data_IF_962317667788
#
_entry.id   IF_962317667788
#
_cell.length_a   1.000
_cell.length_b   1.000
_cell.length_c   1.000
_cell.angle_alpha   90.00
_cell.angle_beta   90.00
_cell.angle_gamma   90.00
#
_symmetry.space_group_name_H-M   'P 1'
#
loop_
_entity.id
_entity.type
_entity.pdbx_description
1 polymer ?
#
# COMPACT_ATOMS: atom_id res chain seq x y z
N UNK A 1 27.98 -24.22 -45.10
CA UNK A 1 27.62 -24.36 -44.18
C UNK A 1 26.98 -23.84 -42.93
N UNK A 2 25.55 -23.05 -43.12
CA UNK A 2 24.91 -24.18 -42.48
C UNK A 2 23.81 -24.19 -43.36
N UNK A 3 23.07 -25.06 -43.55
CA UNK A 3 21.91 -25.06 -44.45
C UNK A 3 20.80 -26.03 -43.36
N UNK A 4 21.18 -26.76 -42.21
CA UNK A 4 21.02 -27.55 -41.19
C UNK A 4 20.90 -27.02 -39.86
N UNK A 5 21.57 -26.13 -39.31
CA UNK A 5 21.41 -25.53 -38.15
C UNK A 5 19.96 -24.89 -38.13
N UNK A 6 19.14 -25.85 -37.57
CA UNK A 6 17.50 -25.24 -36.96
C UNK A 6 18.18 -23.63 -36.58
N UNK A 7 16.98 -22.67 -36.90
CA UNK A 7 16.88 -21.46 -35.92
C UNK A 7 16.82 -21.89 -34.67
N UNK A 8 18.24 -21.61 -33.89
CA UNK A 8 18.09 -21.57 -32.24
C UNK A 8 17.59 -20.64 -31.78
N UNK A 9 17.46 -21.55 -30.37
CA UNK A 9 16.22 -20.25 -29.52
C UNK A 9 16.75 -19.14 -29.50
N UNK A 10 15.56 -18.27 -29.69
CA UNK A 10 15.50 -16.87 -30.10
C UNK A 10 15.06 -16.17 -28.86
N UNK A 11 15.10 -15.81 -27.68
CA UNK A 11 14.38 -14.75 -26.67
C UNK A 11 14.66 -13.36 -27.45
N UNK A 12 13.09 -12.67 -27.49
CA UNK A 12 12.76 -11.29 -27.82
C UNK A 12 12.49 -10.32 -26.60
N UNK A 13 13.62 -9.65 -26.25
CA UNK A 13 13.14 -8.64 -25.15
C UNK A 13 12.95 -7.30 -25.87
N UNK A 14 11.74 -7.05 -25.61
CA UNK A 14 10.98 -6.05 -26.26
C UNK A 14 11.22 -4.60 -24.54
N UNK A 15 12.14 -3.57 -25.07
CA UNK A 15 12.22 -2.94 -23.95
C UNK A 15 11.45 -1.40 -24.37
N UNK A 16 10.99 -0.90 -23.65
CA UNK A 16 10.32 0.62 -23.56
C UNK A 16 10.45 1.33 -22.24
N UNK A 17 11.43 2.19 -23.00
CA UNK A 17 11.97 2.97 -21.72
C UNK A 17 11.37 4.50 -21.96
N UNK A 18 10.09 4.05 -20.67
CA UNK A 18 9.19 5.16 -20.69
C UNK A 18 9.92 5.93 -19.33
N UNK A 19 9.62 7.59 -19.45
CA UNK A 19 10.01 8.25 -18.40
C UNK A 19 8.91 9.32 -17.93
N UNK A 20 8.93 9.58 -17.01
CA UNK A 20 7.94 10.79 -16.02
C UNK A 20 8.35 11.98 -16.30
N UNK A 21 7.57 13.13 -16.89
CA UNK A 21 8.07 14.11 -16.69
C UNK A 21 8.74 14.80 -15.15
N UNK A 22 9.57 15.68 -15.89
CA UNK A 22 10.73 16.13 -14.48
C UNK A 22 9.54 16.72 -13.20
N UNK A 23 8.42 17.73 -13.47
CA UNK A 23 7.41 18.43 -12.88
C UNK A 23 6.66 17.06 -11.88
N UNK A 24 7.00 15.75 -11.83
CA UNK A 24 6.26 14.47 -11.72
C UNK A 24 7.09 13.64 -10.36
N UNK A 25 6.86 14.63 -9.17
CA UNK A 25 8.34 14.59 -7.92
C UNK A 25 7.78 13.54 -7.39
N UNK A 26 6.73 13.28 -7.03
CA UNK A 26 6.40 12.22 -6.12
C UNK A 26 4.38 11.37 -6.63
N UNK A 27 4.81 10.03 -6.98
CA UNK A 27 3.77 8.86 -7.15
C UNK A 27 4.44 8.16 -7.72
N UNK A 28 3.03 6.61 -7.88
CA UNK A 28 3.53 5.42 -8.79
C UNK A 28 3.49 5.44 -9.92
N UNK A 29 4.45 4.75 -10.96
CA UNK A 29 4.55 5.00 -12.33
C UNK A 29 3.94 3.69 -12.95
N UNK A 30 3.12 4.02 -13.61
CA UNK A 30 2.84 2.64 -14.42
C UNK A 30 3.82 1.82 -15.11
N UNK A 31 3.99 0.23 -15.23
CA UNK A 31 4.58 -0.43 -15.63
C UNK A 31 4.26 -1.39 -16.19
N UNK A 32 4.21 -1.92 -17.43
CA UNK A 32 3.80 -3.61 -17.85
C UNK A 32 2.56 -3.47 -17.75
N UNK A 33 2.01 -2.18 -18.40
CA UNK A 33 0.21 -1.94 -18.25
C UNK A 33 -0.60 -2.40 -17.22
N UNK A 34 -0.16 -1.75 -15.98
CA UNK A 34 -0.56 -1.58 -14.38
C UNK A 34 0.32 -0.71 -13.40
N UNK A 35 -0.48 -0.68 -12.53
CA UNK A 35 0.27 0.00 -11.41
C UNK A 35 -0.44 -0.47 -10.26
N UNK A 36 0.32 -0.66 -9.29
CA UNK A 36 0.54 -1.74 -7.80
C UNK A 36 1.12 -1.13 -7.10
N UNK A 37 0.12 -0.86 -5.67
CA UNK A 37 0.37 -0.14 -4.83
C UNK A 37 -0.34 -0.78 -3.47
N UNK A 38 0.63 -0.97 -2.26
CA UNK A 38 0.54 -1.44 -1.48
C UNK A 38 0.11 -0.37 -0.58
N UNK A 39 -1.64 -0.46 0.19
CA UNK A 39 -2.60 0.10 1.05
C UNK A 39 -1.99 1.21 1.69
N UNK A 40 -1.09 0.93 2.85
CA UNK A 40 -0.29 1.68 3.89
C UNK A 40 0.53 3.54 2.67
N UNK A 41 0.81 2.60 1.50
CA UNK A 41 1.28 4.05 0.72
C UNK A 41 1.12 4.71 0.07
N UNK A 42 -0.46 5.65 0.58
CA UNK A 42 -1.34 6.64 0.34
C UNK A 42 0.23 8.11 -0.03
N UNK A 43 -0.51 8.68 -0.62
CA UNK A 43 0.26 10.16 -0.72
C UNK A 43 -0.49 10.99 0.11
N UNK A 44 -1.65 11.16 0.32
CA UNK A 44 -2.30 12.24 1.46
C UNK A 44 -3.15 11.38 1.47
N UNK A 45 -4.01 12.55 2.76
CA UNK A 45 -6.01 11.93 3.31
C UNK A 45 -6.06 13.31 3.11
N UNK A 46 -7.59 13.31 2.52
CA UNK A 46 -8.48 14.48 2.67
C UNK A 46 -9.19 14.24 3.84
N UNK A 47 -9.38 15.53 4.83
CA UNK A 47 -9.66 15.38 5.51
C UNK A 47 -11.35 15.21 5.46
N UNK A 48 -12.21 14.89 6.51
CA UNK A 48 -13.11 14.70 6.69
C UNK A 48 -14.09 15.77 6.47
N UNK A 49 -15.76 16.03 5.94
CA UNK A 49 -16.53 17.63 5.99
C UNK A 49 -16.49 17.75 7.47
N UNK A 50 -16.79 18.90 6.99
CA UNK A 50 -16.79 19.81 9.12
C UNK A 50 -18.57 19.66 9.67
N UNK A 51 -18.99 19.66 8.53
CA UNK A 51 -20.34 18.73 9.12
C UNK A 51 -20.52 17.16 9.47
N UNK A 52 -19.56 16.32 9.53
CA UNK A 52 -19.59 14.83 9.82
C UNK A 52 -19.91 15.31 11.34
N UNK A 53 -20.57 14.06 11.72
CA UNK A 53 -21.06 13.73 12.84
C UNK A 53 -19.81 13.19 14.14
N UNK A 54 -18.44 12.23 13.60
CA UNK A 54 -17.78 11.50 13.74
C UNK A 54 -16.31 12.43 13.54
N UNK A 55 -16.36 13.57 13.91
CA UNK A 55 -14.95 14.66 13.91
C UNK A 55 -13.42 14.14 14.28
N UNK A 56 -13.61 12.38 14.86
CA UNK A 56 -12.67 11.72 15.30
C UNK A 56 -12.50 10.80 14.26
N UNK A 57 -12.95 10.29 13.28
CA UNK A 57 -12.38 9.44 11.98
C UNK A 57 -11.18 10.01 11.64
N UNK A 58 -10.25 9.16 11.75
CA UNK A 58 -8.64 9.18 11.20
C UNK A 58 -8.57 7.70 10.64
N UNK A 59 -8.19 7.70 9.15
CA UNK A 59 -7.32 6.56 8.57
C UNK A 59 -6.28 5.91 9.66
N UNK A 60 -5.86 5.13 10.23
CA UNK A 60 -4.64 4.85 10.65
C UNK A 60 -4.36 3.31 10.07
N UNK A 61 -2.90 3.26 9.97
CA UNK A 61 -2.02 1.76 9.04
C UNK A 61 -1.90 1.14 9.81
N UNK A 62 -2.64 -0.29 9.91
CA UNK A 62 -1.97 -1.42 10.66
C UNK A 62 -0.90 -2.01 10.03
N UNK A 63 0.03 -2.49 10.60
CA UNK A 63 1.38 -2.48 10.38
C UNK A 63 1.54 -4.07 10.23
N UNK A 64 2.15 -4.77 8.89
CA UNK A 64 2.61 -6.37 8.91
C UNK A 64 0.91 -7.12 8.89
N UNK A 65 0.13 -6.14 8.54
CA UNK A 65 -1.67 -6.55 8.43
C UNK A 65 -1.91 -7.21 6.98
N UNK A 66 -2.43 -8.27 6.90
CA UNK A 66 -3.05 -8.80 5.59
C UNK A 66 -2.00 -9.79 4.95
N UNK A 67 -2.04 -9.31 3.71
CA UNK A 67 -1.07 -10.64 3.17
C UNK A 67 0.33 -10.11 2.59
N UNK A 68 0.69 -9.00 2.32
CA UNK A 68 1.81 -8.20 1.87
C UNK A 68 2.53 -7.37 3.24
N UNK A 69 2.22 -5.98 2.77
CA UNK A 69 3.04 -5.20 3.98
C UNK A 69 2.12 -4.23 4.84
N UNK A 70 0.80 -4.06 4.54
CA UNK A 70 -0.03 -4.07 5.73
C UNK A 70 -1.12 -3.65 5.41
N UNK A 71 -2.31 -2.92 6.07
CA UNK A 71 -3.40 -2.48 5.63
C UNK A 71 -3.83 -0.82 5.93
N UNK A 72 -4.45 -0.34 5.18
CA UNK A 72 -4.95 0.95 5.82
C UNK A 72 -6.58 1.05 6.25
N UNK A 73 -7.23 1.72 7.59
CA UNK A 73 -8.70 1.46 7.61
C UNK A 73 -9.07 2.54 8.27
N UNK A 74 -10.21 2.81 8.46
CA UNK A 74 -10.66 3.82 9.27
C UNK A 74 -10.82 3.60 11.14
N UNK A 75 -10.21 4.49 11.83
CA UNK A 75 -10.28 4.20 13.22
C UNK A 75 -11.11 5.59 14.01
N UNK A 76 -11.73 5.43 15.03
CA UNK A 76 -11.87 4.46 15.55
C UNK A 76 -12.92 2.83 15.12
N UNK A 77 -12.67 1.88 15.98
CA UNK A 77 -13.43 1.02 15.17
C UNK A 77 -14.99 0.62 15.61
N UNK A 78 -15.48 1.13 16.14
CA UNK A 78 -16.66 1.22 17.03
C UNK A 78 -17.04 3.21 16.40
N UNK A 79 -16.73 3.39 15.52
CA UNK A 79 -17.38 4.47 14.67
C UNK A 79 -18.76 3.98 13.64
N UNK A 80 -19.79 4.98 13.91
CA UNK A 80 -20.82 4.44 13.04
C UNK A 80 -20.30 5.10 11.59
N UNK A 81 -21.14 3.91 10.54
CA UNK A 81 -21.31 4.17 9.00
C UNK A 81 -21.56 5.89 8.60
N UNK A 82 -20.55 6.29 7.85
CA UNK A 82 -20.77 7.97 7.58
C UNK A 82 -20.91 7.81 5.94
N UNK A 83 -21.54 8.49 5.39
CA UNK A 83 -21.78 8.99 3.93
C UNK A 83 -20.49 9.17 3.27
N UNK A 84 -21.03 8.77 1.93
CA UNK A 84 -19.99 9.48 0.73
C UNK A 84 -19.74 10.50 0.54
N UNK A 85 -18.69 11.14 0.93
CA UNK A 85 -18.21 12.44 1.27
C UNK A 85 -18.08 13.14 2.15
N UNK A 86 -18.80 12.63 3.34
CA UNK A 86 -18.38 13.32 4.79
C UNK A 86 -17.34 12.51 5.47
N UNK A 87 -16.79 11.47 5.31
CA UNK A 87 -15.43 10.76 6.04
C UNK A 87 -14.19 10.92 5.22
N UNK A 88 -12.64 10.73 5.91
CA UNK A 88 -11.81 11.43 5.04
C UNK A 88 -11.69 10.19 3.89
N UNK A 89 -10.77 10.63 2.85
CA UNK A 89 -10.63 9.74 2.00
C UNK A 89 -9.24 9.93 2.06
N UNK A 90 -8.37 8.46 1.56
CA UNK A 90 -6.86 7.98 1.08
C UNK A 90 -6.96 8.41 -0.50
N UNK A 91 -5.74 9.27 -0.78
CA UNK A 91 -5.57 9.88 -1.94
C UNK A 91 -4.17 8.76 -2.57
N UNK A 92 -4.17 8.02 -3.57
CA UNK A 92 -2.77 7.75 -4.47
C UNK A 92 -2.83 8.44 -5.52
N UNK A 93 -1.68 8.80 -5.59
CA UNK A 93 -1.25 9.32 -6.83
C UNK A 93 -0.55 8.49 -7.76
N UNK A 94 -0.40 8.53 -8.86
CA UNK A 94 0.39 7.70 -9.87
C UNK A 94 -0.06 8.47 -11.36
N UNK A 95 1.46 8.14 -12.20
CA UNK A 95 1.50 8.59 -13.35
C UNK A 95 1.07 7.20 -14.32
N UNK A 96 0.28 7.71 -15.30
CA UNK A 96 -0.25 6.36 -15.97
C UNK A 96 -0.18 6.95 -17.94
N UNK A 97 0.85 6.15 -18.35
CA UNK A 97 1.47 6.51 -19.39
C UNK A 97 0.32 5.56 -20.37
N UNK A 98 -0.89 5.16 -20.07
CA UNK A 98 -1.68 4.21 -21.36
C UNK A 98 -3.08 4.76 -21.03
N UNK A 99 -2.97 5.25 -22.18
CA UNK A 99 -5.07 5.40 -22.40
C UNK A 99 -5.78 4.50 -22.43
N UNK A 100 -7.00 4.23 -22.15
CA UNK A 100 -7.97 2.85 -21.99
C UNK A 100 -9.55 3.46 -21.36
N UNK A 101 -10.50 2.98 -21.91
CA UNK A 101 -11.53 2.97 -21.70
C UNK A 101 -12.17 2.52 -20.44
N UNK A 102 -11.43 1.59 -20.37
CA UNK A 102 -11.26 0.18 -19.63
C UNK A 102 -10.18 0.23 -18.64
N UNK A 103 -9.83 0.90 -17.84
CA UNK A 103 -8.94 0.85 -16.62
C UNK A 103 -9.68 0.61 -15.55
N UNK A 104 -9.57 -0.97 -14.76
CA UNK A 104 -9.93 -1.56 -14.12
C UNK A 104 -9.25 -1.07 -12.84
N UNK A 105 -9.69 -0.72 -11.43
CA UNK A 105 -9.14 -0.52 -10.48
C UNK A 105 -9.51 -1.45 -9.36
N UNK A 106 -8.59 -2.33 -8.98
CA UNK A 106 -9.54 -3.39 -7.79
C UNK A 106 -8.57 -3.13 -6.50
N UNK A 107 -9.19 -2.80 -5.49
CA UNK A 107 -9.13 -2.77 -4.31
C UNK A 107 -9.21 -4.42 -3.43
N UNK A 108 -7.59 -4.76 -3.04
CA UNK A 108 -7.83 -5.69 -1.99
C UNK A 108 -7.91 -5.47 -0.67
N UNK A 109 -9.07 -5.89 -0.67
CA UNK A 109 -9.82 -5.52 1.17
C UNK A 109 -9.75 -6.72 2.31
N UNK A 110 -9.61 -6.22 3.65
CA UNK A 110 -9.64 -7.68 4.42
C UNK A 110 -10.76 -8.21 4.04
N UNK A 111 -11.26 -9.52 4.30
CA UNK A 111 -11.93 -10.60 4.14
C UNK A 111 -13.24 -9.82 5.65
N UNK A 112 -13.81 -9.16 5.82
CA UNK A 112 -14.73 -8.48 6.31
C UNK A 112 -16.02 -9.10 5.73
N UNK A 113 -16.80 -9.55 6.60
CA UNK A 113 -18.26 -9.55 6.52
C UNK A 113 -19.50 -8.33 7.03
N UNK A 114 -20.40 -8.29 6.17
CA UNK A 114 -21.81 -6.82 7.14
C UNK A 114 -22.05 -7.12 8.27
N UNK A 115 -21.13 -7.13 8.66
CA UNK A 115 -21.61 -7.15 10.68
C UNK A 115 -22.43 -6.01 11.26
N UNK A 116 -22.77 -5.46 10.64
CA UNK A 116 -23.86 -4.48 10.92
C UNK A 116 -25.19 -4.90 10.43
N UNK A 117 -25.02 -6.23 10.11
CA UNK A 117 -26.15 -6.57 9.02
C UNK A 117 -26.25 -5.97 7.60
N UNK A 118 -27.15 -7.00 6.66
CA UNK A 118 -27.15 -6.61 5.28
C UNK A 118 -28.20 -5.56 5.41
N UNK A 119 -28.67 -4.84 6.34
CA UNK A 119 -29.57 -3.81 5.78
C UNK A 119 -28.81 -2.63 6.24
N UNK A 120 -27.31 -2.48 6.95
CA UNK A 120 -26.20 -1.43 6.98
C UNK A 120 -24.84 -2.10 6.19
N UNK A 121 -24.92 -2.68 5.13
CA UNK A 121 -23.43 -3.17 4.58
C UNK A 121 -22.40 -2.49 4.71
N UNK A 122 -21.26 -3.17 4.17
CA UNK A 122 -19.82 -2.85 3.79
C UNK A 122 -19.98 -2.39 2.52
N UNK A 123 -19.63 -0.54 2.78
CA UNK A 123 -19.50 0.02 1.63
C UNK A 123 -18.02 1.28 1.42
N UNK A 124 -18.01 1.46 0.35
CA UNK A 124 -16.63 2.52 0.00
C UNK A 124 -17.02 3.28 -0.99
N UNK A 125 -16.23 4.19 -1.18
CA UNK A 125 -16.23 4.93 -2.36
C UNK A 125 -15.43 5.13 -3.10
N UNK A 126 -14.68 5.03 -4.15
CA UNK A 126 -13.81 5.37 -5.40
C UNK A 126 -14.01 6.05 -6.41
N UNK A 127 -12.50 6.87 -6.65
CA UNK A 127 -12.86 7.61 -7.72
C UNK A 127 -11.87 7.76 -8.56
N UNK A 128 -11.55 7.97 -9.95
CA UNK A 128 -10.12 7.66 -10.57
C UNK A 128 -10.22 8.97 -11.60
N UNK A 129 -9.24 10.07 -11.73
CA UNK A 129 -9.56 11.55 -12.20
C UNK A 129 -8.14 11.95 -12.21
N UNK A 130 -8.07 12.91 -13.17
CA UNK A 130 -6.40 13.90 -13.93
C UNK A 130 -6.15 14.57 -12.59
N UNK A 131 -4.75 14.55 -12.49
CA UNK A 131 -4.72 15.26 -10.72
C UNK A 131 -5.13 17.04 -11.77
N UNK A 132 -5.08 17.58 -10.67
CA UNK A 132 -5.48 19.08 -11.06
C UNK A 132 -6.49 19.05 -11.87
N UNK A 133 -7.28 18.15 -12.46
CA UNK A 133 -8.44 18.20 -12.71
C UNK A 133 -9.98 18.55 -11.58
N UNK A 134 -11.12 18.53 -12.32
CA UNK A 134 -12.20 18.04 -11.33
C UNK A 134 -12.37 16.44 -11.20
N UNK A 135 -12.54 16.30 -9.72
CA UNK A 135 -12.76 15.06 -9.52
C UNK A 135 -14.26 14.82 -9.73
N UNK A 136 -15.10 13.47 -10.30
CA UNK A 136 -15.88 13.15 -10.70
C UNK A 136 -16.77 12.52 -9.55
N UNK A 137 -18.12 12.80 -9.86
CA UNK A 137 -19.05 12.06 -8.17
C UNK A 137 -18.29 10.40 -8.32
N UNK A 138 -18.00 9.89 -6.82
CA UNK A 138 -17.62 9.05 -6.48
C UNK A 138 -18.22 7.85 -6.57
N UNK A 139 -17.85 6.27 -7.21
CA UNK A 139 -18.45 5.04 -7.68
C UNK A 139 -18.42 5.08 -6.22
N UNK A 140 -19.58 4.44 -5.67
CA UNK A 140 -19.91 3.54 -4.05
C UNK A 140 -20.37 1.90 -4.72
N UNK A 141 -19.57 1.15 -4.17
CA UNK A 141 -19.46 -0.08 -4.24
C UNK A 141 -20.41 -1.07 -2.79
N UNK A 142 -20.62 -2.27 -3.32
CA UNK A 142 -20.77 -2.66 -1.81
C UNK A 142 -20.21 -4.15 -1.95
N UNK A 143 -19.06 -4.16 -1.71
CA UNK A 143 -18.15 -5.68 -2.11
C UNK A 143 -19.03 -7.26 -1.59
N UNK A 144 -19.51 -7.15 -0.59
CA UNK A 144 -20.15 -8.02 0.42
C UNK A 144 -21.80 -8.10 0.08
N UNK A 145 -22.47 -8.91 -0.53
CA UNK A 145 -23.56 -9.03 -0.65
C UNK A 145 -24.81 -9.86 0.95
N UNK A 146 -25.69 -10.17 0.56
CA UNK A 146 -26.71 -10.03 1.29
C UNK A 146 -26.74 -12.14 1.80
N UNK A 147 -26.57 -12.47 2.91
CA UNK A 147 -26.89 -13.88 3.44
C UNK A 147 -27.95 -14.80 3.07
N UNK A 148 -28.12 -15.44 2.54
CA UNK A 148 -29.40 -16.30 2.16
C UNK A 148 -29.70 -16.97 2.71
N UNK A 149 -30.60 -17.64 3.90
CA UNK A 149 -30.91 -18.63 4.99
C UNK A 149 -29.82 -18.90 5.87
N UNK A 150 -29.36 -20.12 5.09
CA UNK A 150 -27.58 -20.72 5.62
C UNK A 150 -26.71 -20.19 5.19
N UNK A 151 -26.97 -19.51 3.88
CA UNK A 151 -26.01 -19.78 2.70
C UNK A 151 -25.08 -18.54 2.90
N UNK A 152 -23.79 -18.38 2.82
CA UNK A 152 -22.53 -16.89 3.09
C UNK A 152 -22.98 -16.50 1.56
N UNK A 153 -22.70 -15.57 1.87
CA UNK A 153 -22.35 -14.13 0.39
C UNK A 153 -22.05 -14.54 -0.61
N UNK A 154 -22.01 -14.57 -1.43
CA UNK A 154 -21.23 -15.01 -2.72
C UNK A 154 -20.16 -14.56 -2.87
N UNK A 155 -19.21 -15.85 -2.89
CA UNK A 155 -18.02 -15.09 -2.76
C UNK A 155 -16.91 -15.15 -1.45
N UNK A 156 -17.85 -15.37 -0.55
CA UNK A 156 -17.48 -15.77 0.30
C UNK A 156 -16.32 -16.38 1.20
N UNK A 157 -16.55 -17.43 0.73
CA UNK A 157 -15.82 -18.74 0.46
C UNK A 157 -14.43 -18.18 -0.22
N UNK A 158 -14.26 -18.26 -1.10
CA UNK A 158 -12.92 -17.30 -1.92
C UNK A 158 -12.33 -16.15 -1.11
N UNK A 159 -13.04 -15.10 -0.46
CA UNK A 159 -12.35 -13.93 0.22
C UNK A 159 -11.72 -14.50 1.65
N UNK A 160 -12.91 -15.92 2.22
CA UNK A 160 -11.84 -16.06 3.55
C UNK A 160 -10.55 -17.00 3.10
N UNK A 161 -11.29 -17.71 1.99
CA UNK A 161 -10.03 -18.87 1.44
C UNK A 161 -8.46 -18.15 1.41
N UNK A 162 -8.92 -16.75 1.18
CA UNK A 162 -7.40 -16.04 0.21
C UNK A 162 -7.05 -15.10 0.95
N UNK A 163 -8.28 -15.20 2.34
CA UNK A 163 -7.67 -13.92 3.29
C UNK A 163 -7.88 -12.44 2.39
N UNK A 164 -8.81 -11.90 1.84
CA UNK A 164 -9.06 -11.16 0.92
C UNK A 164 -9.99 -10.91 -0.04
N UNK A 165 -10.89 -9.62 -0.19
CA UNK A 165 -11.57 -9.64 -1.52
C UNK A 165 -11.03 -8.78 -2.40
N UNK A 166 -11.22 -9.37 -3.77
CA UNK A 166 -11.02 -8.35 -4.95
C UNK A 166 -10.08 -9.73 -5.03
N UNK A 167 -9.51 -11.14 -4.98
CA UNK A 167 -8.44 -11.60 -5.75
C UNK A 167 -9.55 -12.58 -6.87
N UNK A 168 -10.58 -13.10 -6.25
CA UNK A 168 -11.59 -13.63 -7.36
C UNK A 168 -12.78 -12.92 -7.14
N UNK A 169 -13.28 -12.83 -8.59
CA UNK A 169 -14.32 -12.15 -8.62
C UNK A 169 -14.19 -10.45 -9.20
N UNK A 170 -15.27 -10.29 -9.09
CA UNK A 170 -14.94 -8.65 -9.64
C UNK A 170 -15.75 -7.59 -8.32
N UNK A 171 -15.59 -8.10 -7.24
CA UNK A 171 -16.61 -7.64 -6.10
C UNK A 171 -16.02 -6.43 -5.64
N UNK A 172 -14.55 -5.87 -5.81
CA UNK A 172 -14.09 -5.18 -5.68
C UNK A 172 -13.38 -4.15 -6.55
N UNK A 173 -14.18 -4.47 -7.57
CA UNK A 173 -12.94 -3.85 -8.85
C UNK A 173 -14.24 -2.83 -9.90
N UNK A 174 -13.49 -1.78 -9.56
CA UNK A 174 -14.37 -0.36 -10.76
C UNK A 174 -13.43 -0.34 -11.71
N UNK A 175 -14.39 0.26 -12.80
CA UNK A 175 -13.36 0.38 -14.74
C UNK A 175 -13.83 1.68 -14.47
N UNK A 176 -12.76 2.28 -15.13
CA UNK A 176 -12.72 3.94 -14.97
C UNK A 176 -12.21 4.13 -16.35
N UNK A 177 -12.29 5.41 -17.36
CA UNK A 177 -11.76 5.76 -18.16
C UNK A 177 -10.49 6.84 -17.99
N UNK A 178 -9.26 6.14 -18.57
CA UNK A 178 -8.47 6.94 -18.44
C UNK A 178 -8.20 7.73 -20.17
N UNK A 179 -8.20 9.10 -20.20
CA UNK A 179 -8.70 9.51 -21.65
C UNK A 179 -7.09 10.04 -22.46
N UNK A 180 -6.17 10.33 -21.38
CA UNK A 180 -5.03 10.59 -21.52
C UNK A 180 -3.81 10.24 -20.73
N UNK A 181 -2.17 10.29 -21.64
CA UNK A 181 -1.23 9.80 -21.06
C UNK A 181 -1.50 11.13 -19.45
N UNK A 182 -0.57 10.99 -18.07
CA UNK A 182 -0.36 11.85 -17.25
C UNK A 182 -0.73 11.88 -16.02
N UNK A 183 -0.75 12.28 -14.93
CA UNK A 183 -0.91 12.38 -13.71
C UNK A 183 -1.76 12.12 -13.19
N UNK A 184 -2.74 10.87 -12.30
CA UNK A 184 -4.06 10.62 -12.13
C UNK A 184 -3.86 10.64 -10.41
N UNK A 185 -4.70 10.61 -9.99
CA UNK A 185 -5.49 10.49 -8.33
C UNK A 185 -6.23 9.76 -8.64
N UNK A 186 -5.99 8.70 -7.72
CA UNK A 186 -6.99 7.91 -6.82
C UNK A 186 -7.83 7.90 -5.54
N UNK A 187 -8.61 8.05 -5.20
CA UNK A 187 -9.48 8.50 -4.07
C UNK A 187 -10.32 7.43 -3.53
N UNK A 188 -9.82 6.73 -2.41
CA UNK A 188 -10.45 5.81 -1.45
C UNK A 188 -11.31 6.32 -0.13
N UNK A 189 -12.90 6.01 -0.28
CA UNK A 189 -13.15 6.49 1.06
C UNK A 189 -14.19 5.38 1.80
N UNK A 190 -13.31 5.23 2.74
CA UNK A 190 -14.01 3.68 3.42
C UNK A 190 -15.33 4.55 4.24
N UNK A 191 -16.44 3.90 4.11
CA UNK A 191 -17.68 4.73 4.88
C UNK A 191 -17.75 3.94 6.26
N UNK A 192 -16.93 2.95 6.49
CA UNK A 192 -17.14 2.36 8.06
C UNK A 192 -15.75 1.53 8.37
N UNK A 193 -15.37 1.63 9.58
CA UNK A 193 -14.03 1.34 9.91
C UNK A 193 -13.37 -0.40 9.56
N UNK A 194 -14.43 -1.36 8.90
CA UNK A 194 -14.37 -2.27 8.73
C UNK A 194 -13.49 -2.65 7.20
N UNK A 195 -13.38 -1.61 6.04
CA UNK A 195 -12.93 -1.51 5.02
C UNK A 195 -11.59 -1.15 5.03
N UNK A 196 -10.77 -2.28 5.32
CA UNK A 196 -9.32 -2.36 5.49
C UNK A 196 -8.57 -2.67 3.78
N UNK A 197 -7.65 -1.58 3.15
CA UNK A 197 -7.13 -1.36 2.03
C UNK A 197 -5.61 -2.13 2.10
N UNK A 198 -5.56 -3.60 2.00
CA UNK A 198 -4.64 -4.27 1.81
C UNK A 198 -3.15 -3.67 0.61
N UNK A 199 -4.24 -3.62 -0.64
CA UNK A 199 -3.27 -3.04 -1.56
C UNK A 199 -4.16 -2.83 -2.93
N UNK A 200 -4.06 -2.03 -3.80
CA UNK A 200 -4.50 -1.38 -5.14
C UNK A 200 -3.95 -2.05 -6.02
N UNK A 201 -5.09 -2.37 -7.19
CA UNK A 201 -4.33 -2.83 -8.58
C UNK A 201 -5.04 -1.59 -9.60
N UNK A 202 -4.23 -1.45 -10.30
CA UNK A 202 -5.15 -0.59 -11.32
C UNK A 202 -4.65 -1.19 -13.04
N UNK A 203 -5.51 -2.04 -13.36
CA UNK A 203 -5.58 -3.11 -14.55
C UNK A 203 -5.44 -1.59 -15.47
N UNK A 204 -4.26 -1.65 -16.31
CA UNK A 204 -4.55 -0.72 -17.76
C UNK A 204 -4.59 -1.75 -18.92
N UNK A 205 -4.57 -3.13 -19.03
CA UNK A 205 -4.63 -4.02 -19.58
C UNK A 205 -3.13 -5.12 -19.40
N UNK A 206 -2.40 -4.90 -18.87
CA UNK A 206 -0.96 -5.58 -18.27
C UNK A 206 -1.10 -6.52 -16.70
N UNK A 207 -2.49 -6.79 -16.49
CA UNK A 207 -2.22 -7.60 -15.10
C UNK A 207 -2.42 -9.11 -15.66
N UNK A 208 -1.05 -9.61 -14.49
CA UNK A 208 -1.23 -11.31 -14.77
C UNK A 208 -1.70 -12.08 -13.74
N UNK A 209 -2.39 -13.26 -13.86
CA UNK A 209 -3.39 -13.83 -12.74
C UNK A 209 -2.05 -13.98 -12.21
N UNK A 210 -2.10 -13.84 -10.47
CA UNK A 210 -0.83 -14.18 -9.37
C UNK A 210 -1.53 -14.36 -8.14
N UNK A 211 -0.95 -14.72 -6.80
CA UNK A 211 -1.48 -14.92 -6.08
C UNK A 211 -2.04 -13.63 -5.06
N UNK A 212 -0.48 -13.35 -4.70
CA UNK A 212 -0.70 -11.85 -4.38
C UNK A 212 -0.75 -10.51 -5.19
N UNK A 213 -1.45 -10.83 -6.09
CA UNK A 213 -1.49 -9.76 -7.14
C UNK A 213 -0.02 -9.20 -7.51
N UNK A 214 0.21 -8.10 -8.62
CA UNK A 214 1.61 -7.57 -9.06
C UNK A 214 2.35 -7.03 -7.59
N UNK A 215 3.67 -7.10 -7.87
CA UNK A 215 4.64 -6.49 -6.88
C UNK A 215 4.66 -4.88 -7.04
N UNK A 216 4.72 -4.30 -6.37
CA UNK A 216 4.55 -2.68 -5.85
C UNK A 216 5.42 -2.64 -6.74
N UNK A 217 4.49 -0.68 -7.95
CA UNK A 217 5.15 -0.57 -8.70
C UNK A 217 6.34 0.81 -8.13
N UNK A 218 6.93 0.91 -8.97
CA UNK A 218 8.21 2.15 -8.48
C UNK A 218 6.93 3.58 -7.96
N UNK A 219 8.07 4.31 -7.18
CA UNK A 219 7.51 5.42 -6.36
C UNK A 219 8.48 6.34 -6.72
N UNK A 220 7.74 7.45 -7.59
CA UNK A 220 9.07 8.27 -7.46
C UNK A 220 9.07 9.35 -6.24
N UNK A 221 10.17 9.62 -5.80
CA UNK A 221 10.26 10.25 -4.85
C UNK A 221 10.99 9.12 -3.40
N UNK A 222 10.23 8.02 -3.42
CA UNK A 222 11.05 6.92 -2.83
C UNK A 222 12.30 6.03 -3.46
N UNK A 223 12.25 5.67 -4.45
CA UNK A 223 12.77 4.64 -5.49
C UNK A 223 13.68 5.31 -6.41
N UNK A 224 15.09 4.52 -6.37
CA UNK A 224 15.81 4.62 -7.38
C UNK A 224 16.22 4.40 -8.94
N UNK A 225 16.38 4.77 -9.55
CA UNK A 225 16.11 4.40 -11.48
C UNK A 225 17.60 3.38 -11.11
N UNK A 226 17.36 1.94 -12.34
CA UNK A 226 18.33 1.04 -12.19
C UNK A 226 19.17 0.86 -10.58
N UNK A 227 18.65 1.02 -9.51
CA UNK A 227 18.73 0.57 -7.98
C UNK A 227 17.37 -0.47 -7.79
N UNK A 228 16.23 -0.26 -8.49
CA UNK A 228 15.07 -0.60 -7.94
C UNK A 228 14.34 -1.89 -8.33
N UNK A 229 14.81 -3.22 -7.76
CA UNK A 229 14.40 -4.43 -7.99
C UNK A 229 13.36 -4.97 -7.60
N UNK A 230 11.64 -4.61 -7.68
CA UNK A 230 10.49 -4.89 -6.87
C UNK A 230 10.26 -5.68 -8.08
N UNK A 231 11.00 -6.75 -8.10
CA UNK A 231 10.61 -7.92 -9.39
C UNK A 231 9.58 -8.86 -8.74
N UNK A 232 9.80 -8.73 -7.14
CA UNK A 232 9.01 -9.87 -5.96
C UNK A 232 8.56 -9.29 -4.57
N UNK A 233 7.97 -10.17 -4.00
CA UNK A 233 7.37 -9.37 -2.66
C UNK A 233 8.38 -9.47 -1.43
N UNK A 234 9.56 -10.46 -1.92
CA UNK A 234 11.03 -10.20 -1.08
C UNK A 234 11.79 -9.04 -1.28
N UNK A 235 11.58 -8.25 -2.45
CA UNK A 235 12.41 -7.30 -2.85
C UNK A 235 11.37 -5.93 -2.01
N UNK A 236 10.60 -5.94 -1.92
CA UNK A 236 9.17 -4.54 -1.54
C UNK A 236 9.97 -4.25 0.03
N UNK A 237 10.18 -3.04 -0.17
CA UNK A 237 10.87 -2.59 1.12
C UNK A 237 9.53 -2.51 2.50
N UNK A 238 10.08 -2.58 3.63
CA UNK A 238 9.02 -2.54 4.64
C UNK A 238 8.32 -4.19 5.17
N UNK A 239 8.32 -5.16 3.80
CA UNK A 239 7.34 -6.31 3.63
C UNK A 239 8.72 -7.48 4.90
N UNK A 240 7.97 -7.95 6.33
CA UNK A 240 8.10 -8.59 6.93
C UNK A 240 8.40 -9.95 6.48
N UNK A 241 10.13 -9.99 6.57
CA UNK A 241 10.60 -11.17 5.94
C UNK A 241 11.36 -10.79 4.51
N UNK A 242 11.17 -10.25 3.98
CA UNK A 242 11.71 -9.18 2.68
C UNK A 242 13.40 -9.13 2.61
N UNK A 243 13.93 -9.60 1.57
CA UNK A 243 15.42 -9.38 1.89
C UNK A 243 15.97 -8.44 2.01
N UNK A 244 14.84 -6.72 1.25
CA UNK A 244 15.42 -5.60 1.99
C UNK A 244 15.16 -5.41 3.49
N UNK A 245 14.58 -6.02 3.98
CA UNK A 245 14.50 -6.25 5.96
C UNK A 245 15.46 -7.08 6.70
N UNK A 246 15.42 -8.42 5.68
CA UNK A 246 16.95 -9.16 6.31
C UNK A 246 18.13 -8.39 5.99
N UNK A 247 18.69 -7.44 4.89
CA UNK A 247 19.38 -6.53 4.72
C UNK A 247 19.72 -5.71 5.64
N UNK A 248 18.68 -4.67 5.75
CA UNK A 248 18.77 -3.68 6.99
C UNK A 248 19.19 -4.51 8.28
N UNK A 249 17.98 -5.67 8.71
CA UNK A 249 18.83 -6.62 10.07
C UNK A 249 20.48 -6.90 9.61
N UNK A 250 20.88 -7.36 8.91
CA UNK A 250 21.97 -7.58 8.74
C UNK A 250 23.12 -6.70 9.41
N UNK A 251 22.83 -5.52 8.38
CA UNK A 251 23.24 -3.66 8.78
C UNK A 251 23.47 -3.41 10.24
N UNK A 252 21.84 -3.59 10.86
CA UNK A 252 22.05 -3.15 12.27
C UNK A 252 22.83 -4.18 12.96
N UNK A 253 23.14 -5.31 12.80
CA UNK A 253 23.75 -6.64 13.02
C UNK A 253 25.55 -6.38 13.52
N UNK A 254 25.53 -5.58 12.52
CA UNK A 254 26.99 -4.91 11.63
C UNK A 254 27.41 -4.20 12.60
N UNK A 255 26.30 -2.90 12.76
CA UNK A 255 26.67 -1.67 13.36
C UNK A 255 27.01 -1.56 15.12
N UNK A 256 25.72 -3.06 15.27
CA UNK A 256 26.08 -3.65 16.80
C UNK A 256 27.44 -4.31 16.79
N UNK A 257 28.28 -5.24 16.12
CA UNK A 257 29.08 -5.53 16.22
C UNK A 257 30.48 -4.74 16.13
N UNK A 258 30.15 -3.50 16.05
CA UNK A 258 31.47 -2.56 15.47
C UNK A 258 31.46 -1.31 17.00
N UNK A 259 30.41 -1.98 17.76
CA UNK A 259 30.49 -1.19 19.17
C UNK A 259 30.72 -2.20 20.45
N UNK A 260 32.36 -2.70 20.28
CA UNK A 260 32.83 -2.95 21.43
C UNK A 260 34.22 -2.96 21.22
N UNK A 261 35.43 -2.49 22.01
CA UNK A 261 36.66 -1.72 22.02
C UNK A 261 36.52 -0.27 21.96
N UNK A 262 35.83 0.40 22.78
CA UNK A 262 36.01 1.84 23.19
C UNK A 262 36.27 1.73 24.90
N UNK A 263 37.92 1.00 25.58
CA UNK A 263 38.53 1.62 26.68
C UNK A 263 37.53 2.00 27.99
N UNK A 264 37.14 1.22 28.73
CA UNK A 264 36.96 1.13 30.57
C UNK A 264 38.34 1.83 31.22
N UNK A 265 38.64 2.85 30.99
CA UNK A 265 39.86 3.45 31.76
C UNK A 265 39.40 3.72 33.00
N UNK A 266 39.44 2.50 34.23
CA UNK A 266 39.22 2.49 35.39
C UNK A 266 39.71 3.40 36.22
N UNK A 267 39.50 4.93 36.12
CA UNK A 267 39.79 5.63 37.76
C UNK A 267 39.76 5.72 38.77
N UNK A 268 40.57 5.34 39.14
CA UNK A 268 41.05 4.47 40.73
C UNK A 268 40.37 5.79 41.74
N UNK A 269 39.66 6.18 42.71
CA UNK A 269 39.56 7.35 43.46
C UNK A 269 40.00 6.89 44.43
N UNK A 270 41.86 7.27 44.68
CA UNK A 270 42.33 6.76 45.90
C UNK A 270 42.25 8.36 46.60
N UNK A 271 41.16 7.85 48.02
CA UNK A 271 40.92 8.97 49.17
C UNK A 271 42.41 9.08 49.93
N UNK A 272 42.50 10.04 49.75
CA UNK A 272 43.92 10.88 50.57
C UNK A 272 43.09 11.41 52.10
N UNK A 273 43.16 10.94 53.24
CA UNK A 273 43.00 11.54 54.05
C UNK A 273 43.89 12.32 54.81
N UNK A 274 43.94 13.76 54.39
CA UNK A 274 44.33 14.61 55.16
C UNK A 274 43.73 15.41 56.77
N UNK A 275 43.88 14.71 57.76
CA UNK A 275 43.64 15.66 59.36
C UNK A 275 44.30 16.72 58.98
N UNK A 276 43.22 17.74 59.57
CA UNK A 276 43.26 19.04 60.11
C UNK A 276 43.76 19.02 61.61
N UNK A 277 44.80 19.35 61.66
CA UNK A 277 45.35 19.52 62.95
C UNK A 277 45.52 21.34 63.66
N UNK A 278 44.51 21.90 63.98
CA UNK A 278 44.12 22.77 64.53
C UNK A 278 44.69 22.85 66.00
N UNK A 279 45.76 24.14 65.95
CA UNK A 279 46.03 24.11 67.38
C UNK A 279 45.81 25.61 67.82
N UNK A 280 44.70 25.44 69.08
CA UNK A 280 44.80 26.62 69.88
C UNK A 280 44.59 25.96 71.56
N UNK A 281 45.41 26.63 72.66
CA UNK A 281 45.25 26.17 73.73
C UNK A 281 45.79 24.60 74.21
#
# INVERSE_FOLDING_TARGET
MERYAGQGQRVIVPVANRAVPSNFTKGFVESDGHVSIEGPHYQSIVPASNNASNSSLKYHTFENYGRTLGGVGLYPANAEKVKLGEGPGLEYNMYLFTNTSKANVTLYLSPSANYLGDGNPLEYGISLYPTGGSEPEPKRVQPVGKTEGANMPDGWGYAVGDAVWGLTGNYTTTSFNVTQEGAYTLRVWALMPNIIVQKVVVDLGGVRKSYLGPPESFLVGRDEQGKYNQTTFSSSPGVVGSDATRLAQKTDKKSISTRTWANSAVTCVFAVVLGVVLSVF
#
